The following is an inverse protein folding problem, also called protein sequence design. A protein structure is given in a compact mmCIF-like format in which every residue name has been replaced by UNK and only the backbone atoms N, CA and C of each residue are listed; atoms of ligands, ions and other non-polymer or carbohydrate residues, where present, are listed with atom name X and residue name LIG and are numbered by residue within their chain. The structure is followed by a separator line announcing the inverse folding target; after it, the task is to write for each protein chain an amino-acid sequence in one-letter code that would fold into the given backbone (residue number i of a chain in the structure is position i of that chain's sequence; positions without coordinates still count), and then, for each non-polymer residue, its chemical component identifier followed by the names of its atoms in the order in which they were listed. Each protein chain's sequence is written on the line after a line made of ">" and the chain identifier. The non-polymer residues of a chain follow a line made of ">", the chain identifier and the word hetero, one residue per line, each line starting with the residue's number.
data_IF_727125806200
#
_entry.id   IF_727125806200
#
_cell.length_a   1.000
_cell.length_b   1.000
_cell.length_c   1.000
_cell.angle_alpha   90.00
_cell.angle_beta   90.00
_cell.angle_gamma   90.00
#
_symmetry.space_group_name_H-M   'P 1'
#
loop_
_entity.id
_entity.type
_entity.pdbx_description
1 polymer ?
#
# COMPACT_ATOMS: atom_id res chain seq x y z
N UNK A 1 -1.98 13.28 5.22
CA UNK A 1 -1.15 13.08 4.62
C UNK A 1 -1.45 13.39 3.06
N UNK A 2 -2.91 13.16 2.47
CA UNK A 2 -3.11 13.41 1.15
C UNK A 2 -3.05 14.78 0.91
N UNK A 3 -3.41 15.59 1.50
CA UNK A 3 -2.90 17.48 1.06
C UNK A 3 -1.17 17.12 0.68
N UNK A 4 -0.38 16.67 1.55
CA UNK A 4 1.03 16.64 1.38
C UNK A 4 1.36 16.54 -0.22
N UNK A 5 0.41 14.91 -0.57
CA UNK A 5 0.69 13.77 -1.68
C UNK A 5 0.00 15.22 -2.88
N UNK A 6 -1.09 15.55 -2.91
CA UNK A 6 -1.46 16.39 -3.70
C UNK A 6 -0.83 17.90 -3.98
N UNK A 7 -0.24 18.25 -3.16
CA UNK A 7 1.03 19.56 -3.39
C UNK A 7 2.20 18.68 -3.78
N UNK A 8 2.83 17.87 -3.66
CA UNK A 8 4.33 17.07 -4.59
C UNK A 8 3.28 16.76 -6.11
N UNK A 9 2.67 16.10 -6.01
CA UNK A 9 2.07 16.08 -7.34
C UNK A 9 1.59 17.37 -8.10
N UNK A 10 1.32 18.08 -7.70
CA UNK A 10 1.38 19.69 -8.45
C UNK A 10 2.62 20.06 -8.50
N UNK A 11 3.69 20.23 -7.76
CA UNK A 11 5.13 20.57 -7.83
C UNK A 11 5.65 20.17 -8.76
N UNK A 12 5.60 18.62 -9.10
CA UNK A 12 6.80 18.02 -9.25
C UNK A 12 6.03 17.58 -10.88
N UNK A 13 6.68 18.36 -11.70
CA UNK A 13 6.33 18.13 -13.19
C UNK A 13 6.29 16.27 -13.64
N UNK A 14 4.95 16.07 -14.16
CA UNK A 14 5.48 14.57 -14.99
C UNK A 14 4.67 13.10 -13.96
N UNK A 15 4.46 14.00 -12.67
CA UNK A 15 3.78 13.24 -11.60
C UNK A 15 3.08 12.53 -11.09
N UNK A 16 1.60 13.50 -12.16
CA UNK A 16 0.19 13.47 -12.25
C UNK A 16 -0.13 12.40 -13.19
N UNK A 17 0.70 11.71 -13.95
CA UNK A 17 -0.04 10.96 -15.31
C UNK A 17 -0.56 9.78 -15.02
N UNK A 18 -1.26 9.31 -15.88
CA UNK A 18 -1.86 7.20 -16.11
C UNK A 18 -0.84 7.06 -15.29
N UNK A 19 -1.11 6.03 -14.57
CA UNK A 19 0.03 4.58 -14.25
C UNK A 19 1.24 5.68 -13.68
N UNK A 20 0.80 7.08 -12.72
CA UNK A 20 2.25 7.31 -11.90
C UNK A 20 0.94 8.16 -10.38
N UNK A 21 1.23 8.98 -9.58
CA UNK A 21 0.69 9.23 -8.82
C UNK A 21 -0.61 10.42 -8.99
N UNK A 22 -1.96 9.17 -9.18
CA UNK A 22 -2.87 9.82 -9.28
C UNK A 22 -3.83 10.46 -8.11
N UNK A 23 -4.92 10.79 -8.24
CA UNK A 23 -5.70 11.37 -7.35
C UNK A 23 -6.37 10.22 -6.32
N UNK A 24 -7.11 9.47 -7.07
CA UNK A 24 -7.38 8.13 -6.18
C UNK A 24 -6.41 7.10 -5.71
N UNK A 25 -4.77 7.09 -6.22
CA UNK A 25 -4.02 6.16 -5.32
C UNK A 25 -3.57 7.27 -4.13
N UNK A 26 -3.52 8.44 -4.19
CA UNK A 26 -3.46 9.35 -2.66
C UNK A 26 -4.30 9.26 -1.84
N UNK A 27 -5.78 9.08 -2.42
CA UNK A 27 -6.87 8.36 -1.19
C UNK A 27 -7.03 7.34 -0.29
N UNK A 28 -6.45 6.72 -1.57
CA UNK A 28 -5.90 4.83 -0.96
C UNK A 28 -4.80 5.03 -0.11
N UNK A 29 -3.70 5.59 -0.53
CA UNK A 29 -2.31 5.79 0.26
C UNK A 29 -2.94 6.57 1.65
N UNK A 30 -3.51 7.58 1.77
CA UNK A 30 -4.30 8.23 2.79
C UNK A 30 -4.87 7.13 3.81
N UNK A 31 -5.96 6.11 2.98
CA UNK A 31 -6.76 5.60 4.14
C UNK A 31 -5.72 4.42 4.75
N UNK A 32 -5.07 4.05 3.84
CA UNK A 32 -4.16 2.75 5.03
C UNK A 32 -3.62 3.59 5.53
N UNK A 33 -2.57 4.74 5.29
CA UNK A 33 -1.42 5.78 6.39
C UNK A 33 -2.19 5.75 7.59
N UNK A 34 -3.96 6.19 7.36
CA UNK A 34 -4.75 6.42 8.60
C UNK A 34 -4.95 5.22 9.54
N UNK A 35 -5.05 3.58 8.80
CA UNK A 35 -5.30 2.78 9.52
C UNK A 35 -4.45 1.75 9.94
N UNK A 36 -2.59 2.56 9.27
CA UNK A 36 -1.50 1.39 9.89
C UNK A 36 -1.62 2.24 11.56
N UNK A 37 -1.71 3.99 11.43
CA UNK A 37 -1.47 4.13 12.78
C UNK A 37 -2.54 3.82 13.83
N UNK A 38 -3.76 3.32 13.02
CA UNK A 38 -4.77 3.16 14.46
C UNK A 38 -4.52 1.93 14.95
N UNK A 39 -4.10 0.93 13.99
CA UNK A 39 -3.95 -0.59 14.40
C UNK A 39 -2.91 -0.52 15.19
N UNK A 40 -1.23 -0.14 14.82
CA UNK A 40 -0.25 -0.06 15.67
C UNK A 40 -0.06 1.42 16.36
N UNK A 41 -0.86 1.73 17.45
CA UNK A 41 -0.91 3.20 18.29
C UNK A 41 -0.06 2.94 19.49
N UNK A 42 0.24 1.99 19.53
CA UNK A 42 1.27 1.24 20.89
C UNK A 42 2.92 1.03 20.06
N UNK A 43 2.93 0.99 18.81
CA UNK A 43 4.32 0.21 18.35
C UNK A 43 5.04 1.14 17.18
N UNK A 44 5.67 1.64 17.75
CA UNK A 44 5.98 2.83 15.91
C UNK A 44 6.65 1.67 15.32
N UNK A 45 7.01 0.78 15.60
CA UNK A 45 8.42 0.12 14.74
C UNK A 45 6.81 -0.98 14.18
N UNK A 46 5.80 -1.12 14.49
CA UNK A 46 4.26 -1.97 13.62
C UNK A 46 3.72 -1.08 12.59
N UNK A 47 3.80 0.07 13.37
CA UNK A 47 3.23 1.29 12.26
C UNK A 47 3.82 1.66 11.44
N UNK A 48 5.40 1.66 11.12
CA UNK A 48 6.37 1.96 10.49
C UNK A 48 6.08 0.82 9.20
N UNK A 49 6.49 -0.42 9.79
CA UNK A 49 6.58 -1.56 8.80
C UNK A 49 4.91 -1.72 8.09
N UNK A 50 3.64 -1.33 8.45
CA UNK A 50 2.42 -1.69 7.90
C UNK A 50 2.16 -0.51 6.86
N UNK A 51 2.84 0.83 6.93
CA UNK A 51 2.88 1.84 6.26
C UNK A 51 3.66 1.59 4.94
N UNK A 52 5.52 1.05 5.22
CA UNK A 52 6.00 0.41 3.99
C UNK A 52 5.39 -0.32 3.44
N UNK A 53 4.38 -1.64 4.09
CA UNK A 53 3.65 -2.38 3.30
C UNK A 53 2.50 -1.79 2.35
N UNK A 54 1.78 -0.85 2.78
CA UNK A 54 1.11 -0.26 1.62
C UNK A 54 1.74 0.28 0.72
N UNK A 55 2.72 0.79 0.91
CA UNK A 55 3.92 2.01 -0.37
C UNK A 55 4.39 0.90 -1.02
N UNK A 56 4.78 -0.04 -0.66
CA UNK A 56 5.41 -1.34 -1.63
C UNK A 56 4.64 -1.81 -2.37
N UNK A 57 2.97 -2.71 -1.76
CA UNK A 57 1.96 -3.19 -2.33
C UNK A 57 1.58 -2.72 -3.51
N UNK A 58 1.20 -0.96 -3.25
CA UNK A 58 0.85 -0.49 -4.32
C UNK A 58 2.13 0.32 -4.81
N UNK A 59 3.27 -0.21 -5.52
CA UNK A 59 4.63 0.36 -6.28
C UNK A 59 4.90 -1.25 -6.89
N UNK A 60 3.82 -2.35 -6.49
CA UNK A 60 4.29 -3.68 -7.08
C UNK A 60 4.01 -3.92 -8.29
N UNK A 61 4.52 -4.33 -9.05
CA UNK A 61 4.31 -5.29 -10.61
C UNK A 61 4.10 -6.51 -10.40
N UNK A 62 3.98 -6.83 -11.86
CA UNK A 62 4.13 -8.51 -12.05
C UNK A 62 5.53 -9.07 -12.21
N UNK A 63 6.09 -8.05 -12.51
CA UNK A 63 7.78 -8.19 -12.73
C UNK A 63 8.83 -7.93 -11.67
N UNK A 64 7.93 -7.07 -10.38
CA UNK A 64 8.82 -6.92 -9.37
C UNK A 64 7.55 -6.91 -8.32
N UNK A 65 7.36 -7.99 -7.97
CA UNK A 65 6.54 -8.48 -6.85
C UNK A 65 6.42 -7.85 -5.22
N UNK A 66 6.06 -7.18 -4.92
CA UNK A 66 6.55 -6.47 -3.36
C UNK A 66 5.58 -6.66 -2.31
N UNK A 67 4.84 -7.91 -2.10
CA UNK A 67 4.00 -8.06 -1.26
C UNK A 67 4.58 -8.97 0.01
N UNK A 68 5.60 -9.14 0.30
CA UNK A 68 6.28 -9.60 1.54
C UNK A 68 6.34 -8.90 2.60
N UNK A 69 6.04 -7.86 2.61
CA UNK A 69 5.70 -6.96 4.17
C UNK A 69 3.99 -7.03 4.44
N UNK A 70 3.38 -7.29 3.33
CA UNK A 70 2.09 -7.45 3.68
C UNK A 70 1.34 -8.15 4.58
N UNK A 71 0.78 -8.05 5.64
CA UNK A 71 -0.09 -8.71 6.13
C UNK A 71 -0.33 -10.26 5.82
N UNK A 72 0.03 -11.38 6.51
CA UNK A 72 0.33 -12.48 5.77
C UNK A 72 -1.43 -13.13 6.65
N UNK A 73 -2.28 -13.96 5.79
CA UNK A 73 -3.34 -14.95 6.45
C UNK A 73 -4.64 -14.63 5.04
N UNK A 74 -5.77 -15.58 5.77
CA UNK A 74 -6.51 -15.19 4.92
C UNK A 74 -7.45 -14.00 5.21
N UNK A 75 -7.35 -13.07 6.09
CA UNK A 75 -8.10 -12.29 6.23
C UNK A 75 -7.12 -10.79 6.11
N UNK A 76 -6.03 -11.34 4.80
CA UNK A 76 -5.08 -10.15 4.89
C UNK A 76 -5.67 -8.88 3.64
N UNK A 77 -5.37 -8.09 3.45
CA UNK A 77 -5.89 -6.79 2.36
C UNK A 77 -5.02 -7.07 1.41
N UNK A 78 -4.20 -8.29 1.28
CA UNK A 78 -3.45 -8.10 0.18
C UNK A 78 -4.10 -9.52 -0.54
N UNK A 79 -4.51 -9.55 -1.63
CA UNK A 79 -4.88 -10.65 -2.22
C UNK A 79 -4.02 -11.22 -2.55
N UNK A 80 -3.10 -11.11 -2.31
CA UNK A 80 -1.34 -12.39 -2.71
C UNK A 80 -1.14 -12.90 -2.02
N UNK A 81 -0.90 -12.42 -0.75
CA UNK A 81 -1.23 -13.44 1.11
C UNK A 81 -2.86 -13.66 1.57
N UNK A 82 -3.26 -13.35 0.86
CA UNK A 82 -5.12 -14.22 0.98
C UNK A 82 -4.76 -15.59 0.54
N UNK A 83 -4.36 -14.86 -1.15
CA UNK A 83 -4.68 -16.67 -1.95
C UNK A 83 -3.24 -17.52 -1.56
N UNK A 84 -2.16 -17.12 -0.90
CA UNK A 84 -1.26 -17.81 -0.66
C UNK A 84 -1.50 -18.59 1.39
N UNK A 85 -2.48 -17.83 1.84
CA UNK A 85 -2.86 -18.37 3.12
C UNK A 85 -3.67 -19.57 2.54
N UNK A 86 -4.79 -19.03 1.37
CA UNK A 86 -5.92 -20.08 1.08
C UNK A 86 -5.35 -21.17 0.01
N UNK A 87 -4.12 -21.46 -0.15
CA UNK A 87 -3.93 -22.32 -1.31
C UNK A 87 -4.38 -22.22 -2.34
N UNK A 88 -4.71 -20.97 -3.05
CA UNK A 88 -5.05 -20.82 -4.05
C UNK A 88 -3.99 -19.69 -5.19
N UNK A 89 -2.89 -19.84 -4.85
CA UNK A 89 -1.89 -18.95 -5.65
C UNK A 89 -2.01 -19.13 -7.28
N UNK A 90 -2.61 -20.47 -7.74
CA UNK A 90 -2.24 -20.74 -9.28
C UNK A 90 -3.29 -19.75 -10.24
N UNK A 91 -4.34 -19.71 -9.03
CA UNK A 91 -5.27 -18.31 -9.61
C UNK A 91 -5.36 -16.80 -8.94
N UNK A 92 -4.54 -16.72 -8.80
CA UNK A 92 -3.77 -15.28 -8.90
C UNK A 92 -2.76 -14.59 -9.48
#
# INVERSE_FOLDING_TARGET
>A
MGARLRKVKKETKGLGRKGKLTAKLIDELSVYYGLAIRRNKNSKEDMKKEIWATLKHKSSTNENPQHEDCPPGPESWCSYQEAKANNNLLNY
#
